data_IF_506762516795
#
_entry.id   IF_506762516795
#
_cell.length_a   1.000
_cell.length_b   1.000
_cell.length_c   1.000
_cell.angle_alpha   90.00
_cell.angle_beta   90.00
_cell.angle_gamma   90.00
#
_symmetry.space_group_name_H-M   'P 1'
#
loop_
_entity.id
_entity.type
_entity.pdbx_description
1 polymer ?
#
# COMPACT_ATOMS: atom_id res chain seq x y z
N UNK A 1 -0.98 -5.51 45.25
CA UNK A 1 -0.09 -5.53 44.44
C UNK A 1 -0.74 -5.33 43.16
N UNK A 2 -0.90 -4.41 42.88
CA UNK A 2 -1.56 -3.46 41.28
C UNK A 2 -0.46 -3.71 40.12
N UNK A 3 -0.40 -4.73 39.19
CA UNK A 3 0.32 -5.51 38.40
C UNK A 3 -0.44 -4.56 36.85
N UNK A 4 -0.67 -3.16 36.79
CA UNK A 4 -0.72 -2.73 35.97
C UNK A 4 0.27 -1.78 35.72
N UNK A 5 1.45 -2.37 35.21
CA UNK A 5 2.51 -1.83 34.01
C UNK A 5 1.79 -1.53 32.97
N UNK A 6 1.72 -0.87 32.42
CA UNK A 6 1.00 -0.33 31.11
C UNK A 6 2.18 -1.20 29.78
N UNK A 7 1.13 -2.44 29.44
CA UNK A 7 1.85 -2.96 27.99
C UNK A 7 2.36 -2.13 27.21
N UNK A 8 3.43 -1.74 27.20
CA UNK A 8 4.17 -1.10 25.58
C UNK A 8 3.24 -1.61 24.41
N UNK A 9 2.07 -1.04 24.19
CA UNK A 9 1.04 -1.48 22.76
C UNK A 9 2.06 -0.28 21.88
N UNK A 10 2.79 -1.71 20.98
CA UNK A 10 2.93 -0.97 19.76
C UNK A 10 2.11 -0.29 19.13
N UNK A 11 2.77 1.44 18.47
CA UNK A 11 1.85 1.75 17.58
C UNK A 11 1.53 1.20 16.27
N UNK A 12 0.48 1.68 15.78
CA UNK A 12 -0.24 0.64 14.38
C UNK A 12 -0.16 2.00 13.45
N UNK A 13 0.18 1.72 12.25
CA UNK A 13 0.25 2.29 10.44
C UNK A 13 -0.59 1.68 9.58
N UNK A 14 -1.06 2.47 8.99
CA UNK A 14 -1.42 1.62 7.88
C UNK A 14 -0.44 2.47 5.97
N UNK A 15 -0.11 1.83 5.34
CA UNK A 15 0.49 2.41 3.50
C UNK A 15 -0.69 1.89 3.13
N UNK A 16 -1.00 3.52 3.00
CA UNK A 16 -2.29 3.29 1.30
C UNK A 16 -1.70 4.01 0.28
N UNK A 17 -2.21 3.20 -0.80
CA UNK A 17 -1.37 3.10 -2.31
C UNK A 17 -3.00 3.54 -3.48
N UNK A 18 -3.00 4.05 -4.31
CA UNK A 18 -3.60 4.39 -5.17
C UNK A 18 -3.85 2.97 -6.24
N UNK A 19 -5.04 2.74 -6.18
CA UNK A 19 -5.50 1.38 -6.67
C UNK A 19 -7.05 1.63 -7.87
N UNK A 20 -6.92 2.21 -8.94
CA UNK A 20 -7.92 2.53 -10.57
C UNK A 20 -8.55 1.30 -10.42
N UNK A 21 -9.93 1.28 -10.20
CA UNK A 21 -11.50 0.58 -10.95
C UNK A 21 -11.12 1.55 -12.58
N UNK A 22 -11.59 0.84 -13.42
CA UNK A 22 -12.68 -0.76 -13.57
C UNK A 22 -12.27 -1.33 -14.93
N UNK A 23 -12.43 -1.94 -14.96
CA UNK A 23 -12.42 -3.28 -16.21
C UNK A 23 -11.96 -5.12 -15.68
N UNK A 24 -12.08 -5.67 -15.49
CA UNK A 24 -11.50 -7.13 -15.19
C UNK A 24 -10.45 -6.80 -15.68
N UNK A 25 -9.43 -7.46 -14.54
CA UNK A 25 -7.90 -8.00 -14.50
C UNK A 25 -6.92 -6.94 -13.92
N UNK A 26 -6.46 -6.75 -13.04
CA UNK A 26 -4.91 -6.50 -12.34
C UNK A 26 -5.39 -5.78 -11.46
N UNK A 27 -4.49 -5.36 -10.79
CA UNK A 27 -3.87 -4.45 -9.49
C UNK A 27 -2.96 -3.35 -10.22
N UNK A 28 -3.24 -2.07 -10.20
CA UNK A 28 -3.11 -0.82 -10.05
C UNK A 28 -2.15 -1.24 -8.82
N UNK A 29 -0.81 -1.42 -8.77
CA UNK A 29 0.40 -1.17 -8.00
C UNK A 29 1.40 0.03 -9.06
N UNK A 30 2.97 0.25 -8.15
CA UNK A 30 3.60 1.15 -9.00
C UNK A 30 3.38 2.62 -8.29
N UNK A 31 2.68 2.70 -7.36
CA UNK A 31 2.82 4.16 -6.73
C UNK A 31 4.60 4.24 -5.78
N UNK A 32 5.02 3.60 -5.50
CA UNK A 32 6.75 3.65 -4.56
C UNK A 32 6.48 2.38 -3.48
N UNK A 33 5.09 2.66 -2.91
CA UNK A 33 4.82 1.67 -1.78
C UNK A 33 5.69 0.22 -1.28
N UNK A 34 6.29 -0.60 -2.28
CA UNK A 34 7.06 -1.54 -2.44
C UNK A 34 7.99 -1.13 -1.94
N UNK A 35 8.93 -0.31 -2.79
CA UNK A 35 10.11 0.53 -1.43
C UNK A 35 9.79 0.92 -0.36
N UNK A 36 9.21 1.71 0.02
CA UNK A 36 8.91 2.34 0.97
C UNK A 36 8.49 1.49 2.45
N UNK A 37 7.61 0.33 2.02
CA UNK A 37 7.81 -1.16 2.86
C UNK A 37 8.82 -1.55 3.16
N UNK A 38 9.64 -1.89 2.32
CA UNK A 38 11.08 -1.91 2.30
C UNK A 38 11.94 -1.29 3.35
N UNK A 39 11.65 -0.33 2.87
CA UNK A 39 12.84 0.82 3.94
C UNK A 39 11.79 0.90 5.50
N UNK A 40 11.18 0.84 6.09
CA UNK A 40 10.03 0.68 7.19
C UNK A 40 10.84 -0.76 7.71
N UNK A 41 10.74 -2.03 6.88
CA UNK A 41 10.88 -2.97 7.09
C UNK A 41 12.63 -3.11 7.68
N UNK A 42 13.28 -2.06 7.04
CA UNK A 42 14.67 -2.13 7.48
C UNK A 42 14.86 -1.65 8.63
N UNK A 43 13.88 -1.11 9.58
CA UNK A 43 14.55 -0.69 10.67
C UNK A 43 14.14 -1.56 11.77
N UNK A 44 14.97 -1.76 13.31
CA UNK A 44 14.29 -3.05 13.79
C UNK A 44 13.29 -3.15 14.86
N UNK A 45 12.70 -1.89 14.88
CA UNK A 45 11.04 -1.98 15.99
C UNK A 45 10.26 -1.55 14.69
N UNK A 46 10.23 -1.66 13.78
CA UNK A 46 9.01 -1.46 12.83
C UNK A 46 8.63 -2.71 11.92
N UNK A 47 7.43 -3.26 11.88
CA UNK A 47 7.04 -4.36 10.67
C UNK A 47 5.94 -4.06 10.34
N UNK A 48 5.83 -3.74 8.90
CA UNK A 48 4.86 -4.03 7.55
C UNK A 48 4.21 -5.08 7.80
N UNK A 49 3.63 -6.19 7.54
CA UNK A 49 2.46 -7.21 6.94
C UNK A 49 2.67 -6.94 5.82
N UNK A 50 2.69 -6.27 4.96
CA UNK A 50 2.16 -6.19 3.24
C UNK A 50 0.77 -6.42 3.53
N UNK A 51 0.38 -6.73 1.87
CA UNK A 51 -1.09 -6.42 1.92
C UNK A 51 -1.64 -7.73 2.42
N UNK A 52 -2.78 -7.86 3.41
CA UNK A 52 -3.44 -8.07 4.17
C UNK A 52 -4.76 -8.64 3.60
N UNK A 53 -4.82 -7.93 3.30
CA UNK A 53 -6.29 -7.84 2.77
C UNK A 53 -6.87 -8.95 1.53
N UNK A 54 -7.67 -10.01 1.66
CA UNK A 54 -7.94 -10.83 1.19
C UNK A 54 -9.44 -10.65 -0.39
N UNK A 55 -9.71 -10.84 -1.11
CA UNK A 55 -10.76 -10.26 -1.47
C UNK A 55 -12.45 -10.01 -1.13
N UNK A 56 -12.73 -11.48 -0.62
CA UNK A 56 -14.10 -11.53 0.30
C UNK A 56 -13.91 -10.86 1.55
N UNK A 57 -12.88 -10.16 2.23
CA UNK A 57 -12.72 -9.55 3.42
C UNK A 57 -13.14 -7.98 3.49
N UNK A 58 -12.84 -7.54 2.15
CA UNK A 58 -12.69 -6.30 1.66
C UNK A 58 -13.84 -5.25 1.63
N UNK A 59 -15.21 -6.53 1.42
CA UNK A 59 -16.58 -5.61 1.53
C UNK A 59 -17.46 -5.88 2.37
N UNK A 60 -16.61 -6.60 3.24
CA UNK A 60 -17.17 -6.59 4.97
C UNK A 60 -16.35 -6.35 6.19
N UNK A 61 -17.43 -4.90 6.60
CA UNK A 61 -16.69 -4.06 8.00
C UNK A 61 -15.81 -4.57 9.18
N UNK A 62 -16.85 -5.48 9.16
CA UNK A 62 -16.69 -6.28 10.25
C UNK A 62 -15.30 -7.97 10.04
N UNK A 63 -15.41 -7.90 8.98
CA UNK A 63 -14.35 -8.59 8.76
C UNK A 63 -12.99 -7.91 8.52
N UNK A 64 -13.12 -6.23 7.95
CA UNK A 64 -12.03 -5.25 8.29
C UNK A 64 -11.15 -5.36 9.55
N UNK A 65 -12.06 -5.11 10.22
CA UNK A 65 -11.98 -4.57 11.89
C UNK A 65 -11.67 -5.74 12.64
N UNK A 66 -12.02 -6.99 12.21
CA UNK A 66 -11.46 -8.45 13.02
C UNK A 66 -9.65 -8.57 11.92
N UNK A 67 -9.34 -8.18 10.88
CA UNK A 67 -8.30 -8.13 10.25
C UNK A 67 -7.04 -7.18 11.15
N UNK A 68 -7.87 -5.78 11.29
CA UNK A 68 -7.14 -4.86 11.91
C UNK A 68 -6.95 -5.42 12.99
N UNK A 69 -7.39 -6.17 13.92
CA UNK A 69 -7.63 -6.12 15.54
C UNK A 69 -6.31 -7.66 15.48
N UNK A 70 -6.40 -8.19 14.67
CA UNK A 70 -5.59 -9.37 14.70
C UNK A 70 -4.03 -9.02 13.98
N UNK A 71 -3.95 -7.75 13.55
CA UNK A 71 -2.49 -6.87 13.06
C UNK A 71 -1.87 -6.54 13.99
N UNK A 72 -2.91 -5.65 15.06
CA UNK A 72 -2.26 -4.72 16.21
C UNK A 72 -1.81 -5.45 17.13
N UNK A 73 -2.85 -6.77 17.42
CA UNK A 73 -2.22 -7.74 18.47
C UNK A 73 -0.68 -8.48 17.95
N UNK A 74 -0.27 -8.16 16.68
CA UNK A 74 0.49 -9.51 16.11
C UNK A 74 1.82 -9.78 17.17
N UNK A 75 2.13 -8.43 17.65
CA UNK A 75 3.35 -7.51 18.99
C UNK A 75 2.78 -8.33 20.31
N UNK A 76 1.69 -8.28 20.81
CA UNK A 76 1.39 -8.85 21.71
C UNK A 76 1.34 -10.41 21.41
N UNK A 77 1.59 -11.57 20.19
CA UNK A 77 1.72 -12.67 20.41
C UNK A 77 2.94 -13.38 19.86
N UNK A 78 3.75 -12.59 19.68
CA UNK A 78 4.86 -12.72 19.05
C UNK A 78 6.17 -12.13 20.11
N UNK A 79 5.90 -10.86 21.18
CA UNK A 79 6.87 -10.72 21.84
C UNK A 79 7.68 -11.32 22.49
N UNK A 80 7.27 -12.86 23.34
CA UNK A 80 8.05 -13.95 23.83
C UNK A 80 8.84 -14.19 22.78
N UNK A 81 9.18 -14.78 22.41
CA UNK A 81 10.46 -14.96 21.43
C UNK A 81 10.92 -13.86 20.27
N UNK A 82 11.13 -13.38 20.43
CA UNK A 82 11.94 -11.70 20.12
C UNK A 82 12.70 -10.95 21.11
N UNK A 83 14.17 -11.02 21.14
CA UNK A 83 14.68 -10.07 22.01
C UNK A 83 14.50 -8.72 21.00
N UNK A 84 13.40 -8.06 20.78
CA UNK A 84 13.15 -6.92 20.14
C UNK A 84 11.68 -6.07 20.47
N UNK A 85 12.21 -4.86 21.26
CA UNK A 85 11.12 -4.11 21.26
C UNK A 85 10.09 -3.53 20.15
N UNK A 86 9.36 -4.25 18.97
CA UNK A 86 8.84 -3.75 18.43
C UNK A 86 8.14 -2.55 18.87
N UNK A 87 8.17 -1.15 18.01
CA UNK A 87 7.39 0.38 18.31
C UNK A 87 6.19 0.53 17.46
N UNK A 88 6.42 -0.14 16.46
CA UNK A 88 5.10 -0.11 15.82
C UNK A 88 4.71 -1.11 14.66
N UNK A 89 4.02 -1.85 14.32
CA UNK A 89 2.80 -2.97 13.68
C UNK A 89 2.53 -1.95 12.80
N UNK A 90 2.52 -2.33 11.41
CA UNK A 90 1.66 -2.05 10.17
C UNK A 90 1.55 -3.21 8.64
N UNK A 91 0.79 -2.72 8.11
CA UNK A 91 0.19 -3.16 6.98
C UNK A 91 0.07 -2.20 5.92
N UNK A 92 0.12 -3.19 4.45
CA UNK A 92 -0.18 -2.24 2.83
C UNK A 92 -1.75 -2.17 2.67
N UNK A 93 -2.38 -1.42 2.74
CA UNK A 93 -4.06 -1.61 2.26
C UNK A 93 -3.97 -0.49 1.04
N UNK A 94 -4.63 -0.91 0.08
CA UNK A 94 -4.72 -0.33 -1.11
C UNK A 94 -6.33 0.48 -0.80
N UNK A 95 -6.33 2.07 -1.44
CA UNK A 95 -7.40 2.87 -1.27
C UNK A 95 -8.60 2.02 -1.90
N UNK A 96 -8.78 1.34 -2.99
CA UNK A 96 -9.58 0.49 -3.82
C UNK A 96 -9.98 -0.74 -2.78
N UNK A 97 -9.75 -1.03 -1.93
CA UNK A 97 -9.59 -2.70 -0.82
C UNK A 97 -10.76 -2.32 0.60
N UNK A 98 -11.69 -1.98 0.18
CA UNK A 98 -12.93 -1.68 1.19
C UNK A 98 -12.81 -0.48 1.68
N UNK A 99 -11.59 0.22 1.98
CA UNK A 99 -10.82 1.61 2.53
C UNK A 99 -12.31 2.66 2.19
N UNK A 100 -12.51 3.19 0.90
CA UNK A 100 -12.92 4.28 0.33
C UNK A 100 -14.37 3.71 0.54
N UNK A 101 -14.84 2.50 0.17
CA UNK A 101 -16.47 1.90 0.61
C UNK A 101 -16.60 2.03 1.94
N UNK A 102 -16.16 1.96 3.26
CA UNK A 102 -16.49 1.65 4.43
C UNK A 102 -15.69 2.95 5.36
N UNK A 103 -15.42 4.27 4.45
CA UNK A 103 -15.12 4.79 4.95
C UNK A 103 -15.36 5.87 6.73
N UNK A 104 -16.23 5.85 6.98
CA UNK A 104 -16.58 6.50 7.95
C UNK A 104 -16.02 5.70 9.40
N UNK A 105 -16.77 3.78 9.27
CA UNK A 105 -16.46 3.20 10.19
C UNK A 105 -15.13 2.98 9.96
N UNK A 106 -13.74 2.72 9.33
CA UNK A 106 -12.50 2.77 9.21
C UNK A 106 -11.77 3.99 9.53
N UNK A 107 -12.62 5.22 9.75
CA UNK A 107 -12.15 6.56 10.16
C UNK A 107 -12.72 6.58 11.86
N UNK A 108 -13.77 6.07 12.30
CA UNK A 108 -13.63 5.92 13.72
C UNK A 108 -13.16 5.00 14.57
N UNK A 109 -12.79 3.85 13.56
CA UNK A 109 -11.55 2.77 13.81
C UNK A 109 -10.26 3.32 14.32
N UNK A 110 -9.72 4.04 13.58
CA UNK A 110 -8.54 4.55 13.08
C UNK A 110 -8.68 5.83 14.45
N UNK A 111 -9.22 6.38 14.69
CA UNK A 111 -9.14 7.87 15.83
C UNK A 111 -9.18 6.97 17.08
N UNK A 112 -10.02 5.61 17.50
CA UNK A 112 -10.68 4.85 18.66
C UNK A 112 -9.03 4.60 18.71
N UNK A 113 -8.33 3.60 18.12
CA UNK A 113 -7.55 3.27 18.40
C UNK A 113 -5.78 4.04 18.22
N UNK A 114 -5.73 5.22 17.60
CA UNK A 114 -4.67 6.17 17.58
C UNK A 114 -3.87 5.60 16.04
N UNK A 115 -4.25 4.98 15.20
CA UNK A 115 -4.14 4.60 14.07
C UNK A 115 -3.44 5.38 13.27
N UNK A 116 -2.04 5.60 12.71
CA UNK A 116 -1.60 6.69 11.92
C UNK A 116 -1.64 6.01 10.27
N UNK A 117 -2.18 6.94 9.74
CA UNK A 117 -2.16 6.53 8.18
C UNK A 117 -1.00 7.17 6.79
N UNK A 118 0.20 6.25 6.35
CA UNK A 118 0.96 6.78 5.35
C UNK A 118 -0.06 6.52 3.89
N UNK A 119 -0.44 7.67 3.33
CA UNK A 119 -0.65 7.83 2.06
C UNK A 119 0.44 7.62 0.64
N UNK A 120 0.59 6.91 -0.15
CA UNK A 120 2.06 7.05 -0.98
C UNK A 120 1.17 6.95 -2.37
N UNK A 121 1.31 8.60 -2.82
CA UNK A 121 0.92 8.37 -4.47
C UNK A 121 2.12 8.89 -5.08
N UNK A 122 1.76 8.75 -6.52
CA UNK A 122 2.91 9.10 -7.38
C UNK A 122 2.05 10.70 -8.15
N UNK A 123 2.74 11.80 -8.66
CA UNK A 123 2.42 12.74 -9.11
C UNK A 123 2.18 12.71 -10.50
N UNK A 124 2.74 12.09 -11.40
CA UNK A 124 3.64 11.74 -12.42
C UNK A 124 1.85 10.42 -13.03
N UNK A 125 1.38 10.61 -13.09
CA UNK A 125 0.44 9.58 -13.46
C UNK A 125 0.20 8.39 -14.60
N UNK A 126 0.79 9.48 -15.71
CA UNK A 126 0.92 8.64 -16.92
C UNK A 126 2.21 7.95 -16.48
N UNK A 127 3.00 8.11 -16.33
CA UNK A 127 4.46 7.23 -15.89
C UNK A 127 4.22 6.35 -15.21
N UNK A 128 2.87 6.75 -13.98
CA UNK A 128 2.67 5.19 -13.31
C UNK A 128 1.65 4.29 -14.10
N UNK A 129 0.93 4.55 -15.08
CA UNK A 129 0.51 4.09 -16.12
C UNK A 129 1.25 3.23 -17.37
N UNK A 130 2.08 3.94 -17.64
CA UNK A 130 3.16 3.14 -18.30
C UNK A 130 3.94 2.56 -17.29
N UNK A 131 4.08 2.40 -16.36
CA UNK A 131 5.07 1.53 -15.56
C UNK A 131 4.03 0.20 -15.35
N UNK A 132 2.91 0.36 -14.90
CA UNK A 132 1.73 -0.97 -14.62
C UNK A 132 1.57 -1.25 -16.22
N UNK A 133 1.65 -1.20 -17.42
CA UNK A 133 1.25 -1.40 -18.59
C UNK A 133 2.35 -2.75 -18.73
N UNK A 134 3.82 -1.64 -18.37
CA UNK A 134 4.72 -2.80 -18.53
C UNK A 134 4.93 -3.89 -17.72
N UNK A 135 5.08 -3.95 -16.15
CA UNK A 135 4.70 -5.10 -15.44
C UNK A 135 3.39 -5.81 -15.43
N UNK A 136 2.07 -5.65 -16.38
CA UNK A 136 1.22 -5.96 -16.70
C UNK A 136 1.59 -7.22 -17.45
N UNK A 137 2.59 -6.63 -18.77
CA UNK A 137 3.15 -7.30 -19.75
C UNK A 137 4.25 -8.31 -19.49
N UNK A 138 5.05 -8.49 -18.47
CA UNK A 138 5.83 -8.98 -17.96
C UNK A 138 5.07 -9.92 -17.08
N UNK A 139 4.32 -9.71 -17.01
CA UNK A 139 3.23 -10.63 -15.71
C UNK A 139 3.05 -11.94 -16.76
N UNK A 140 2.59 -11.68 -18.06
CA UNK A 140 2.16 -12.09 -18.87
C UNK A 140 2.87 -13.26 -20.05
N UNK A 141 4.38 -12.64 -19.88
CA UNK A 141 5.24 -13.32 -20.77
C UNK A 141 6.28 -13.98 -20.04
N UNK A 142 6.83 -13.12 -19.28
CA UNK A 142 7.60 -13.43 -17.88
C UNK A 142 8.74 -13.73 -18.60
N UNK A 143 9.06 -12.58 -18.77
CA UNK A 143 10.49 -12.44 -19.86
C UNK A 143 11.76 -12.55 -18.84
N UNK A 144 11.64 -12.85 -17.69
CA UNK A 144 12.67 -13.14 -16.78
C UNK A 144 12.85 -14.53 -16.59
N UNK A 145 13.78 -15.48 -17.41
CA UNK A 145 13.42 -17.10 -17.38
C UNK A 145 12.08 -17.55 -17.22
N UNK A 146 11.39 -17.13 -17.31
CA UNK A 146 9.42 -17.43 -17.36
C UNK A 146 9.27 -17.61 -15.39
N UNK A 147 10.32 -16.10 -14.99
CA UNK A 147 9.69 -15.35 -13.60
C UNK A 147 9.28 -14.11 -13.96
N UNK A 148 7.96 -13.81 -13.26
CA UNK A 148 7.77 -12.39 -13.36
C UNK A 148 8.74 -11.73 -12.40
N UNK A 149 9.17 -10.57 -12.34
CA UNK A 149 9.61 -9.58 -11.77
C UNK A 149 8.90 -8.12 -11.34
N UNK A 150 8.35 -8.12 -10.34
CA UNK A 150 8.13 -7.04 -9.77
C UNK A 150 9.04 -5.67 -9.87
N UNK A 151 10.36 -6.10 -9.36
CA UNK A 151 11.05 -5.13 -9.51
C UNK A 151 12.86 -5.91 -9.88
N UNK A 152 13.59 -5.26 -10.62
CA UNK A 152 15.02 -5.80 -11.16
C UNK A 152 16.07 -5.36 -10.46
N UNK A 153 16.83 -6.76 -9.73
CA UNK A 153 17.88 -6.90 -9.24
C UNK A 153 19.16 -6.20 -10.10
N UNK A 154 18.96 -6.19 -11.12
CA UNK A 154 20.69 -6.02 -12.09
C UNK A 154 20.45 -4.96 -13.40
N UNK A 155 21.18 -4.54 -13.69
CA UNK A 155 20.84 -3.57 -15.42
C UNK A 155 20.72 -4.77 -16.61
N UNK A 156 21.00 -5.64 -16.05
CA UNK A 156 20.90 -6.64 -17.85
C UNK A 156 19.48 -6.82 -17.18
N UNK A 157 18.99 -7.28 -16.12
CA UNK A 157 17.40 -7.26 -16.22
C UNK A 157 16.28 -5.82 -16.18
N UNK A 158 17.13 -4.91 -16.28
CA UNK A 158 16.29 -4.08 -16.19
C UNK A 158 16.52 -3.57 -17.84
N UNK A 159 17.39 -3.61 -18.73
CA UNK A 159 17.71 -3.26 -20.22
C UNK A 159 16.57 -4.37 -20.93
N UNK A 160 17.05 -5.77 -20.45
CA UNK A 160 15.73 -6.84 -21.01
C UNK A 160 14.17 -6.52 -20.89
N UNK A 161 13.61 -6.13 -19.40
CA UNK A 161 12.48 -5.47 -19.48
C UNK A 161 12.00 -4.13 -20.20
N UNK A 162 12.97 -3.31 -20.69
CA UNK A 162 13.05 -2.19 -20.79
C UNK A 162 12.83 -2.17 -22.15
N UNK A 163 13.09 -3.48 -22.99
CA UNK A 163 12.94 -2.84 -24.87
C UNK A 163 11.84 -3.27 -24.56
N UNK A 164 10.72 -3.69 -23.80
CA UNK A 164 9.19 -3.93 -23.89
C UNK A 164 8.81 -1.68 -23.92
N UNK A 165 8.11 -1.28 -25.06
CA UNK A 165 7.37 -0.32 -25.68
C UNK A 165 6.15 -0.44 -25.56
N UNK A 166 5.79 0.19 -24.42
CA UNK A 166 4.03 -0.18 -23.78
C UNK A 166 3.23 0.91 -25.07
N UNK A 167 2.20 0.19 -25.63
CA UNK A 167 1.32 0.91 -26.60
C UNK A 167 0.10 1.78 -25.39
N UNK A 168 -0.21 2.85 -25.36
CA UNK A 168 -1.12 3.40 -24.88
C UNK A 168 -2.15 3.71 -25.65
N UNK A 169 -3.63 3.22 -25.02
CA UNK A 169 -4.56 4.10 -25.97
C UNK A 169 -4.56 5.76 -25.74
N UNK A 170 -4.89 6.33 -26.85
CA UNK A 170 -4.93 7.59 -26.78
C UNK A 170 -6.41 8.47 -26.11
N UNK A 171 -7.25 7.38 -27.00
CA UNK A 171 -8.46 7.91 -27.20
C UNK A 171 -9.34 8.46 -25.65
N UNK A 172 -8.91 7.36 -24.30
CA UNK A 172 -9.52 7.47 -23.16
C UNK A 172 -8.50 8.10 -22.19
N UNK A 173 -7.58 8.11 -22.32
CA UNK A 173 -6.14 8.73 -21.74
C UNK A 173 -6.05 9.71 -21.09
N UNK A 174 -6.70 11.10 -21.25
CA UNK A 174 -6.96 12.23 -20.65
C UNK A 174 -7.98 12.06 -19.49
N UNK A 175 -9.02 11.37 -19.78
CA UNK A 175 -10.55 11.10 -19.06
C UNK A 175 -10.18 10.26 -17.54
N UNK A 176 -9.15 9.37 -17.94
CA UNK A 176 -8.30 7.75 -17.49
C UNK A 176 -7.76 8.78 -16.26
N UNK A 177 -6.65 9.93 -16.80
CA UNK A 177 -5.80 9.93 -15.38
C UNK A 177 -6.86 11.61 -15.01
N UNK A 178 -7.73 11.77 -15.05
CA UNK A 178 -8.29 12.93 -14.60
C UNK A 178 -9.21 11.98 -13.80
N UNK A 179 -10.10 10.99 -13.93
CA UNK A 179 -10.82 10.22 -12.77
C UNK A 179 -9.24 9.89 -11.69
N UNK A 180 -8.49 9.33 -12.19
CA UNK A 180 -7.62 8.76 -11.19
C UNK A 180 -6.91 9.81 -10.03
N UNK A 181 -6.99 11.03 -10.86
CA UNK A 181 -6.55 11.89 -9.73
C UNK A 181 -7.70 12.70 -8.85
N UNK A 182 -8.91 12.72 -9.21
CA UNK A 182 -9.98 12.92 -8.88
C UNK A 182 -10.59 11.74 -7.83
N UNK A 183 -10.22 10.54 -7.93
CA UNK A 183 -10.25 9.65 -6.55
C UNK A 183 -9.01 9.99 -5.54
N UNK A 184 -7.75 10.24 -6.11
CA UNK A 184 -6.49 10.22 -5.32
C UNK A 184 -6.97 11.59 -4.38
N UNK A 185 -7.36 12.69 -5.12
CA UNK A 185 -8.31 13.79 -4.54
C UNK A 185 -9.04 13.61 -3.36
N UNK A 186 -10.18 13.20 -3.33
CA UNK A 186 -11.43 12.33 -2.97
C UNK A 186 -10.69 11.73 -1.54
N UNK A 187 -10.06 11.11 -1.68
CA UNK A 187 -9.43 10.12 -1.03
C UNK A 187 -8.63 11.02 0.09
N UNK A 188 -7.42 11.78 -0.13
CA UNK A 188 -6.68 12.83 0.59
C UNK A 188 -7.84 13.78 1.40
N UNK A 189 -8.66 13.90 1.24
CA UNK A 189 -9.97 15.07 1.53
C UNK A 189 -10.62 14.26 2.81
N UNK A 190 -11.24 13.03 2.26
CA UNK A 190 -11.53 12.38 3.17
C UNK A 190 -11.00 12.06 4.09
N UNK A 191 -9.41 11.38 3.88
CA UNK A 191 -8.63 11.24 4.91
C UNK A 191 -7.96 12.49 6.48
N UNK A 192 -8.52 13.89 6.24
CA UNK A 192 -8.40 14.55 6.92
C UNK A 192 -8.58 14.58 8.35
N UNK A 193 -9.84 13.80 8.03
CA UNK A 193 -10.22 13.50 9.68
C UNK A 193 -9.41 11.87 10.02
N UNK A 194 -8.13 11.99 9.87
CA UNK A 194 -7.47 10.74 10.78
C UNK A 194 -5.81 11.06 10.99
N UNK A 195 -4.90 11.27 11.75
CA UNK A 195 -3.32 11.70 11.54
C UNK A 195 -3.20 10.62 10.10
N UNK A 196 -2.43 11.75 9.68
CA UNK A 196 -2.17 10.99 8.49
C UNK A 196 -0.87 11.98 7.95
N UNK A 197 0.03 10.88 6.99
CA UNK A 197 0.81 11.49 6.29
C UNK A 197 0.69 11.24 4.78
N UNK A 198 1.08 12.41 3.89
CA UNK A 198 1.15 12.11 2.13
C UNK A 198 2.38 12.28 1.83
N UNK A 199 2.94 11.06 1.64
CA UNK A 199 3.99 10.58 0.46
C UNK A 199 4.12 10.83 -1.29
N UNK A 200 4.87 11.56 -1.33
CA UNK A 200 4.78 11.61 -3.38
C UNK A 200 5.80 10.49 -4.06
N UNK A 201 5.70 9.50 -4.59
CA UNK A 201 7.23 9.04 -5.06
C UNK A 201 7.90 9.86 -5.46
N UNK A 202 7.69 10.38 -6.13
CA UNK A 202 8.92 11.88 -6.74
C UNK A 202 9.75 12.34 -5.65
N UNK A 203 8.65 12.57 -4.37
CA UNK A 203 9.92 13.15 -3.38
C UNK A 203 10.68 12.00 -3.02
N UNK A 204 10.76 10.82 -2.73
CA UNK A 204 11.44 9.63 -2.31
C UNK A 204 12.30 9.34 -3.13
N UNK A 205 13.07 10.10 -4.07
CA UNK A 205 13.72 9.22 -5.02
C UNK A 205 14.69 10.25 -5.29
N UNK A 206 14.81 11.36 -4.06
CA UNK A 206 15.57 12.64 -4.45
C UNK A 206 15.97 13.18 -6.06
N UNK A 207 16.33 14.60 -6.11
CA UNK A 207 17.12 15.17 -7.54
C UNK A 207 18.67 14.79 -7.22
#
# INVERSE_FOLDING_TARGET
>A
MDTNSPSLKSDMFTIHNQRILKGRNVPARRSGSGWFETLLNSHTNISSNGEIFQILERSNISAIKQTLDRVYNLDFYTSAAKNECTAAVGLKWMLNQGLMDNYDDIVEYFNRRGIFAIFIFRRNLLRQMVSRIANDFDRNLKQLNGTHKSHVHTIEEAELLARFKPKINATDLVSKLDSTNAYITAAIEKMKRIPHFVVYYEDELGQ
#
